data_IF_858102663271
#
_entry.id   IF_858102663271
#
_cell.length_a   1.000
_cell.length_b   1.000
_cell.length_c   1.000
_cell.angle_alpha   90.00
_cell.angle_beta   90.00
_cell.angle_gamma   90.00
#
_symmetry.space_group_name_H-M   'P 1'
#
loop_
_entity.id
_entity.type
_entity.pdbx_description
1 polymer ?
#
# COMPACT_ATOMS: atom_id res chain seq x y z
N UNK A 1 7.83 13.57 -8.33
CA UNK A 1 6.24 14.11 -8.98
C UNK A 1 5.48 13.74 -8.09
N UNK A 2 4.23 14.47 -8.25
CA UNK A 2 3.50 14.31 -6.89
C UNK A 2 2.37 13.05 -7.85
N UNK A 3 2.33 12.49 -8.44
CA UNK A 3 1.64 11.39 -8.86
C UNK A 3 1.81 9.72 -8.64
N UNK A 4 1.05 9.24 -8.29
CA UNK A 4 1.57 7.50 -8.03
C UNK A 4 0.99 6.73 -9.25
N UNK A 5 1.16 6.66 -9.87
CA UNK A 5 0.89 5.24 -10.91
C UNK A 5 1.44 3.54 -10.95
N UNK A 6 0.74 2.76 -10.29
CA UNK A 6 0.30 1.55 -9.39
C UNK A 6 -0.79 0.28 -9.78
N UNK A 7 -0.04 -0.49 -9.88
CA UNK A 7 -0.67 -1.84 -10.17
C UNK A 7 -1.02 -2.73 -9.13
N UNK A 8 -2.24 -3.44 -8.66
CA UNK A 8 -2.57 -4.16 -7.18
C UNK A 8 -2.76 -5.11 -8.06
N UNK A 9 -2.72 -6.67 -7.63
CA UNK A 9 -2.94 -7.83 -7.42
C UNK A 9 -3.01 -8.45 -6.56
N UNK A 10 -3.80 -9.81 -6.65
CA UNK A 10 -4.10 -10.37 -5.61
C UNK A 10 -2.67 -11.66 -6.02
N UNK A 11 -2.39 -12.21 -4.12
CA UNK A 11 -1.89 -13.22 -4.44
C UNK A 11 -2.54 -15.14 -4.37
N UNK A 12 -1.75 -15.33 -4.96
CA UNK A 12 -1.93 -17.31 -5.30
C UNK A 12 -0.95 -18.09 -4.97
N UNK A 13 0.34 -17.73 -3.77
CA UNK A 13 0.61 -18.62 -3.22
C UNK A 13 1.99 -17.37 -2.30
N UNK A 14 2.47 -18.58 -1.67
CA UNK A 14 4.04 -17.87 -0.76
C UNK A 14 4.98 -18.01 -1.64
N UNK A 15 5.15 -17.96 -2.76
CA UNK A 15 6.71 -17.78 -3.40
C UNK A 15 7.33 -16.42 -3.34
N UNK A 16 6.21 -15.34 -3.19
CA UNK A 16 7.34 -14.23 -2.67
C UNK A 16 8.27 -14.30 -1.48
N UNK A 17 7.70 -15.12 -0.75
CA UNK A 17 8.73 -15.20 0.64
C UNK A 17 10.25 -15.46 0.05
N UNK A 18 10.44 -16.14 -0.92
CA UNK A 18 11.79 -16.54 -0.77
C UNK A 18 12.60 -15.47 -1.98
N UNK A 19 12.03 -14.64 -2.20
CA UNK A 19 11.96 -13.56 -3.74
C UNK A 19 12.29 -12.54 -2.77
N UNK A 20 12.12 -12.44 -1.65
CA UNK A 20 12.33 -11.17 -0.87
C UNK A 20 13.34 -10.73 -0.24
N UNK A 21 13.77 -9.48 -0.48
CA UNK A 21 15.02 -8.93 0.12
C UNK A 21 15.12 -8.77 1.11
N UNK A 22 13.90 -8.13 1.82
CA UNK A 22 13.55 -7.39 3.13
C UNK A 22 11.79 -7.97 3.50
N UNK A 23 11.64 -7.32 4.66
CA UNK A 23 10.45 -7.01 4.87
C UNK A 23 10.01 -6.25 6.16
N UNK A 24 8.82 -5.61 6.17
CA UNK A 24 8.73 -4.20 7.21
C UNK A 24 7.57 -4.30 7.98
N UNK A 25 7.34 -3.79 8.84
CA UNK A 25 6.09 -3.92 9.58
C UNK A 25 5.27 -2.37 9.59
N UNK A 26 4.12 -2.37 9.04
CA UNK A 26 3.16 -1.09 8.95
C UNK A 26 2.41 -0.90 9.88
N UNK A 27 2.08 -0.47 10.36
CA UNK A 27 0.47 0.11 10.83
C UNK A 27 0.24 1.41 10.26
N UNK A 28 -1.04 1.64 9.80
CA UNK A 28 -1.83 2.92 9.05
C UNK A 28 -3.03 2.64 9.65
N UNK A 29 -3.45 4.09 9.67
CA UNK A 29 -4.60 4.84 9.99
C UNK A 29 -5.19 5.70 8.76
N UNK A 30 -6.31 6.45 9.05
CA UNK A 30 -6.59 7.30 7.94
C UNK A 30 -7.72 8.35 8.72
N UNK A 31 -7.24 9.73 8.89
CA UNK A 31 -7.58 10.90 9.06
C UNK A 31 -8.61 10.84 8.45
N UNK A 32 -8.64 10.91 7.08
CA UNK A 32 -9.88 11.00 6.11
C UNK A 32 -9.49 9.73 4.80
N UNK A 33 -10.87 9.18 5.00
CA UNK A 33 -11.63 8.00 4.13
C UNK A 33 -12.23 8.72 2.68
N UNK A 34 -12.12 9.61 2.57
CA UNK A 34 -12.71 10.60 1.68
C UNK A 34 -12.10 9.96 0.48
N UNK A 35 -12.54 9.66 -0.36
CA UNK A 35 -11.96 9.10 -1.86
C UNK A 35 -11.40 10.06 -3.11
N UNK A 36 -11.83 11.63 -2.71
CA UNK A 36 -10.94 12.60 -3.26
C UNK A 36 -10.47 13.46 -2.49
N UNK A 37 -9.65 12.98 -1.37
CA UNK A 37 -8.98 13.30 -0.38
C UNK A 37 -8.51 13.11 0.97
N UNK A 38 -8.10 11.60 0.64
CA UNK A 38 -7.85 10.69 1.60
C UNK A 38 -6.50 11.27 2.43
N UNK A 39 -6.55 10.91 3.65
CA UNK A 39 -5.06 11.71 4.46
C UNK A 39 -4.83 10.22 5.03
N UNK A 40 -3.73 9.66 5.22
CA UNK A 40 -3.10 8.67 6.03
C UNK A 40 -1.94 8.94 6.77
N UNK A 41 -2.04 8.47 8.39
CA UNK A 41 -0.87 8.08 9.42
C UNK A 41 -0.38 6.67 8.79
N UNK A 42 1.03 6.52 8.48
CA UNK A 42 1.47 5.19 8.72
C UNK A 42 2.99 5.33 9.23
N UNK A 43 3.12 3.95 10.39
CA UNK A 43 4.38 3.78 10.79
C UNK A 43 4.74 2.76 9.56
N UNK A 44 6.11 3.12 9.57
CA UNK A 44 7.10 1.79 8.56
C UNK A 44 8.10 1.72 8.94
N UNK A 45 8.02 0.71 9.98
CA UNK A 45 9.29 0.03 10.73
C UNK A 45 9.38 1.25 12.19
N UNK A 46 10.39 2.09 11.97
CA UNK A 46 10.63 2.95 13.33
C UNK A 46 10.50 4.44 12.49
N UNK A 47 9.81 4.69 11.25
CA UNK A 47 9.38 6.28 10.74
C UNK A 47 8.32 6.21 10.74
N UNK A 48 7.94 7.35 10.75
CA UNK A 48 6.33 7.97 10.48
C UNK A 48 6.24 8.82 8.85
N UNK A 49 4.76 8.62 8.52
CA UNK A 49 4.73 9.12 7.70
C UNK A 49 3.06 9.68 6.98
N UNK A 50 3.28 10.59 6.76
CA UNK A 50 1.56 11.96 6.34
C UNK A 50 1.98 11.43 5.18
N UNK A 51 0.41 10.96 4.40
CA UNK A 51 0.58 11.20 2.87
C UNK A 51 -1.61 11.41 2.85
N UNK A 52 -0.99 12.06 1.53
CA UNK A 52 -2.42 12.83 1.46
C UNK A 52 -2.37 12.60 -0.67
N UNK A 53 -3.59 11.64 -0.73
CA UNK A 53 -4.42 11.19 -1.77
C UNK A 53 -5.35 12.16 -2.59
N UNK A 54 -5.17 12.34 -3.76
CA UNK A 54 -6.12 12.40 -4.10
C UNK A 54 -7.80 11.42 -5.17
N UNK A 55 -8.62 11.62 -5.60
CA UNK A 55 -9.41 10.82 -6.41
C UNK A 55 -8.27 9.53 -7.46
N UNK A 56 -8.58 8.48 -7.00
CA UNK A 56 -7.95 7.11 -7.77
C UNK A 56 -8.83 7.29 -9.27
N UNK A 57 -7.96 7.50 -10.42
CA UNK A 57 -8.15 7.18 -11.96
C UNK A 57 -7.45 6.30 -12.76
N UNK A 58 -8.22 4.74 -12.77
CA UNK A 58 -7.47 3.62 -13.08
C UNK A 58 -6.35 3.79 -12.33
N UNK A 59 -5.20 3.28 -12.72
CA UNK A 59 -3.98 3.35 -12.21
C UNK A 59 -3.43 4.44 -11.94
N UNK A 60 -3.79 5.77 -12.16
CA UNK A 60 -3.15 7.11 -11.47
C UNK A 60 -3.91 7.63 -10.63
N UNK A 61 -3.03 8.13 -9.10
CA UNK A 61 -3.23 9.43 -8.22
C UNK A 61 -2.63 10.58 -7.90
N UNK A 62 -2.82 11.21 -7.55
CA UNK A 62 -2.05 12.39 -6.68
C UNK A 62 -1.64 12.12 -5.18
N UNK A 63 -0.20 11.92 -5.71
CA UNK A 63 -0.17 11.71 -3.90
C UNK A 63 1.37 12.36 -3.33
N UNK A 64 0.60 13.09 -2.42
CA UNK A 64 1.45 13.29 -1.61
C UNK A 64 2.25 13.29 -0.13
N UNK A 65 3.76 12.68 0.05
CA UNK A 65 3.93 12.09 1.26
C UNK A 65 5.39 12.70 1.96
N UNK A 66 5.28 12.79 3.16
CA UNK A 66 6.13 13.88 3.80
C UNK A 66 6.24 13.13 5.37
N UNK A 67 7.99 12.77 5.66
CA UNK A 67 8.44 12.07 6.63
C UNK A 67 8.09 12.95 7.84
N UNK A 68 7.30 12.38 8.68
CA UNK A 68 7.07 13.21 10.18
C UNK A 68 7.75 12.39 11.50
N UNK A 69 7.87 13.60 12.81
CA UNK A 69 8.60 12.68 14.12
C UNK A 69 8.04 11.49 14.07
N UNK A 70 8.19 10.19 14.87
CA UNK A 70 7.76 8.79 14.94
C UNK A 70 6.73 9.55 15.85
N UNK A 71 7.29 10.61 16.76
CA UNK A 71 6.08 10.62 18.10
C UNK A 71 5.01 11.31 17.38
N UNK A 72 4.71 12.11 16.31
CA UNK A 72 3.67 12.49 15.71
C UNK A 72 2.85 11.85 15.00
N UNK A 73 3.72 10.59 14.29
CA UNK A 73 3.32 9.79 13.62
C UNK A 73 2.15 8.35 14.78
N UNK A 74 2.71 8.56 15.95
CA UNK A 74 2.18 7.30 16.79
C UNK A 74 0.62 8.21 17.65
N UNK A 75 0.86 9.69 17.70
CA UNK A 75 -0.81 10.49 18.17
C UNK A 75 -1.38 10.24 17.12
N UNK A 76 -0.88 10.97 16.03
CA UNK A 76 -2.04 10.60 14.96
C UNK A 76 -2.28 9.42 14.78
N UNK A 77 -1.81 8.75 14.84
CA UNK A 77 -2.23 7.23 14.57
C UNK A 77 -3.35 7.07 15.50
N UNK A 78 -3.19 7.29 16.92
CA UNK A 78 -4.05 7.42 17.83
C UNK A 78 -5.84 8.32 17.42
N UNK A 79 -5.31 9.23 16.59
CA UNK A 79 -6.80 10.33 16.74
C UNK A 79 -7.41 9.53 15.25
N UNK A 80 -6.76 8.35 14.50
CA UNK A 80 -7.47 7.91 13.39
C UNK A 80 -8.34 6.87 13.96
N UNK A 81 -9.84 7.43 13.37
CA UNK A 81 -11.06 6.16 13.26
C UNK A 81 -10.46 4.82 13.23
N UNK A 82 -10.92 4.03 13.89
CA UNK A 82 -10.87 2.57 13.40
C UNK A 82 -11.18 2.03 12.36
N UNK A 83 -10.89 1.04 11.15
CA UNK A 83 -9.61 0.21 11.69
C UNK A 83 -8.47 0.88 11.40
N UNK A 84 -7.54 0.44 12.32
CA UNK A 84 -5.81 0.60 11.95
C UNK A 84 -5.63 -0.66 11.04
N UNK A 85 -4.85 -0.12 10.02
CA UNK A 85 -4.18 -1.07 9.77
C UNK A 85 -2.71 -2.18 9.97
N UNK A 86 -3.12 -2.70 10.27
CA UNK A 86 -1.54 -3.97 10.20
C UNK A 86 -1.21 -5.14 9.17
N UNK A 87 -0.08 -4.64 8.98
CA UNK A 87 0.68 -5.54 7.79
C UNK A 87 2.05 -5.74 7.80
N UNK A 88 2.51 -7.02 6.89
CA UNK A 88 3.96 -7.05 6.71
C UNK A 88 3.97 -7.03 5.46
N UNK A 89 4.84 -5.84 4.97
CA UNK A 89 5.55 -5.67 3.47
C UNK A 89 6.78 -6.35 2.90
N UNK A 90 6.58 -7.39 2.40
CA UNK A 90 7.91 -7.66 1.65
C UNK A 90 8.15 -7.50 0.25
N UNK A 91 9.34 -6.93 0.05
CA UNK A 91 9.73 -5.85 -0.90
C UNK A 91 10.85 -7.21 -1.71
N UNK A 92 10.34 -7.24 -3.16
CA UNK A 92 10.60 -8.16 -4.28
C UNK A 92 11.34 -7.75 -5.32
N UNK A 93 12.14 -7.51 -5.56
CA UNK A 93 12.95 -7.55 -6.93
C UNK A 93 12.41 -8.86 -7.87
N UNK A 94 11.81 -8.31 -9.20
CA UNK A 94 11.36 -8.91 -10.28
C UNK A 94 11.66 -8.24 -11.49
N UNK A 95 11.84 -8.73 -12.60
CA UNK A 95 11.86 -7.78 -13.99
C UNK A 95 12.33 -6.58 -14.05
N UNK A 96 13.31 -6.39 -13.40
CA UNK A 96 14.02 -4.84 -13.07
C UNK A 96 12.88 -3.87 -12.31
N UNK A 97 11.86 -5.08 -11.55
CA UNK A 97 10.88 -3.52 -10.83
C UNK A 97 11.33 -4.19 -9.71
N UNK A 98 10.57 -3.35 -8.87
CA UNK A 98 10.38 -3.65 -7.53
C UNK A 98 8.94 -3.97 -7.08
N UNK A 99 8.64 -5.43 -6.28
CA UNK A 99 7.34 -5.18 -6.07
C UNK A 99 6.45 -5.23 -4.41
N UNK A 100 5.70 -4.70 -3.97
CA UNK A 100 5.78 -4.89 -2.67
C UNK A 100 4.42 -6.05 -2.23
N UNK A 101 4.72 -6.71 -1.77
CA UNK A 101 3.75 -7.83 -1.08
C UNK A 101 3.69 -7.62 0.59
N UNK A 102 2.15 -7.36 0.64
CA UNK A 102 1.22 -6.91 1.76
C UNK A 102 0.45 -7.79 2.16
N UNK A 103 1.00 -8.24 3.58
CA UNK A 103 0.45 -9.42 4.31
C UNK A 103 -0.31 -8.73 5.36
N UNK A 104 -1.96 -8.26 5.33
CA UNK A 104 -2.43 -8.11 6.18
C UNK A 104 -3.22 -8.82 7.38
N UNK A 105 -3.10 -8.15 8.31
CA UNK A 105 -3.31 -8.77 9.47
C UNK A 105 -4.38 -8.59 10.12
N UNK A 106 -4.70 -7.26 9.98
CA UNK A 106 -6.08 -6.64 10.79
C UNK A 106 -6.12 -5.23 9.64
N UNK A 107 -7.75 -5.17 9.66
CA UNK A 107 -8.60 -5.78 9.94
C UNK A 107 -9.12 -6.83 9.59
N UNK A 108 -8.59 -7.10 7.88
CA UNK A 108 -9.21 -8.65 7.61
C UNK A 108 -7.47 -9.30 6.96
N UNK A 109 -7.74 -10.25 6.96
CA UNK A 109 -6.32 -11.22 6.73
C UNK A 109 -6.37 -11.01 4.88
N UNK A 110 -5.59 -10.74 4.27
CA UNK A 110 -5.79 -10.60 2.77
C UNK A 110 -4.13 -10.36 2.14
N UNK A 111 -3.55 -10.51 0.98
CA UNK A 111 -2.40 -10.60 0.46
C UNK A 111 -2.28 -9.93 -0.84
N UNK A 112 -1.84 -8.97 -0.94
CA UNK A 112 -2.15 -8.24 -2.13
C UNK A 112 -0.46 -7.92 -2.63
N UNK A 113 -0.28 -7.80 -3.96
CA UNK A 113 1.39 -7.32 -4.24
C UNK A 113 1.27 -6.12 -5.36
N UNK A 114 1.88 -5.06 -5.20
CA UNK A 114 1.84 -3.81 -5.80
C UNK A 114 2.98 -3.50 -6.64
N UNK A 115 3.04 -2.63 -7.67
CA UNK A 115 4.18 -2.96 -8.33
C UNK A 115 3.55 -1.05 -9.03
N UNK A 116 4.55 -0.17 -8.27
CA UNK A 116 4.29 1.45 -9.02
C UNK A 116 5.46 1.53 -10.18
N UNK A 117 4.60 2.19 -11.41
CA UNK A 117 5.02 2.02 -12.82
C UNK A 117 5.70 3.77 -12.82
N UNK A 118 6.61 3.73 -13.94
CA UNK A 118 6.66 5.36 -14.76
C UNK A 118 5.71 5.62 -15.40
N UNK A 119 4.57 5.02 -15.78
CA UNK A 119 3.55 5.01 -16.60
C UNK A 119 2.48 3.96 -17.18
N UNK A 120 1.47 4.33 -17.25
CA UNK A 120 0.21 3.78 -17.76
C UNK A 120 0.89 2.43 -18.57
N UNK A 121 1.38 2.59 -19.43
CA UNK A 121 1.36 1.86 -20.32
C UNK A 121 2.77 1.16 -20.23
N UNK A 122 3.58 0.98 -19.30
CA UNK A 122 4.70 0.08 -19.07
C UNK A 122 4.43 -1.13 -18.91
N UNK A 123 5.60 -2.24 -19.48
CA UNK A 123 5.26 -3.93 -19.87
C UNK A 123 6.27 -4.26 -18.73
N UNK A 124 5.39 -5.15 -18.18
CA UNK A 124 6.36 -5.85 -16.71
C UNK A 124 5.57 -7.24 -17.10
N UNK A 125 6.53 -7.97 -16.29
CA UNK A 125 6.29 -9.58 -16.06
C UNK A 125 5.69 -9.71 -14.79
N UNK A 126 4.71 -10.45 -14.60
CA UNK A 126 4.35 -10.90 -13.91
C UNK A 126 5.08 -12.02 -12.94
N UNK A 127 5.48 -11.84 -12.10
CA UNK A 127 5.86 -12.61 -10.68
C UNK A 127 4.93 -13.68 -10.47
N UNK A 128 5.55 -15.38 -10.33
CA UNK A 128 4.84 -16.29 -10.16
C UNK A 128 3.62 -16.90 -9.23
N UNK A 129 3.70 -16.02 -7.78
CA UNK A 129 3.31 -15.56 -7.19
C UNK A 129 2.27 -14.72 -7.25
N UNK A 130 1.70 -14.17 -8.26
CA UNK A 130 0.61 -12.97 -8.39
C UNK A 130 -0.76 -13.58 -9.21
N UNK A 131 -1.74 -13.10 -8.90
CA UNK A 131 -3.13 -13.54 -9.32
C UNK A 131 -4.00 -12.66 -10.18
N UNK A 132 -4.88 -12.27 -9.60
CA UNK A 132 -5.80 -11.44 -10.26
C UNK A 132 -5.78 -10.05 -10.27
N UNK A 133 -5.56 -9.18 -11.26
CA UNK A 133 -5.30 -7.54 -11.14
C UNK A 133 -6.49 -7.38 -10.31
N UNK A 134 -6.61 -6.17 -9.75
CA UNK A 134 -7.55 -5.72 -9.19
C UNK A 134 -7.66 -4.24 -8.91
N UNK A 135 -6.51 -3.94 -9.98
CA UNK A 135 -5.95 -2.57 -9.63
C UNK A 135 -7.53 -1.21 -10.05
N UNK A 136 -7.46 -0.20 -8.92
CA UNK A 136 -8.85 0.35 -9.45
C UNK A 136 -10.10 -0.26 -8.83
N UNK A 137 -9.99 -1.45 -7.97
CA UNK A 137 -11.30 -2.09 -7.32
C UNK A 137 -11.06 -1.40 -5.99
N UNK A 138 -12.45 -0.43 -5.60
CA UNK A 138 -11.87 0.32 -4.21
C UNK A 138 -12.64 -0.69 -3.14
N UNK A 139 -12.92 -2.24 -3.39
CA UNK A 139 -12.82 -3.38 -3.01
C UNK A 139 -11.33 -3.75 -1.84
N UNK A 140 -10.45 -3.39 -2.91
CA UNK A 140 -9.14 -3.99 -1.96
C UNK A 140 -8.20 -2.10 -2.27
N UNK A 141 -8.85 -1.39 -1.89
CA UNK A 141 -8.25 0.16 -0.86
C UNK A 141 -8.18 -0.04 0.37
N UNK A 142 -7.03 0.31 1.15
CA UNK A 142 -6.72 -0.10 2.32
C UNK A 142 -7.91 1.19 3.13
N UNK A 143 -7.88 1.96 2.37
CA UNK A 143 -8.82 3.38 3.03
C UNK A 143 -10.63 2.95 3.34
N UNK A 144 -10.75 0.80 2.76
CA UNK A 144 -11.97 0.57 2.81
C UNK A 144 -12.04 -0.35 3.59
N UNK A 145 -10.58 -1.27 3.92
CA UNK A 145 -10.52 -2.10 4.61
C UNK A 145 -11.52 -2.29 5.90
N UNK A 146 -12.08 -3.29 6.05
CA UNK A 146 -13.15 -3.35 7.69
C UNK A 146 -14.14 -3.14 7.34
N UNK A 147 -14.41 -2.23 6.41
CA UNK A 147 -16.18 -1.39 6.45
C UNK A 147 -17.01 -2.31 6.30
#
# INVERSE_FOLDING_TARGET
>A
MSKEIENKYLIINDGYVAMSISSHHIRQGYLSRDPDRTVRVRIYDDKGYLTVKGRNSGDIRLEFEYEVPITDAEEMLALCPPPVIDKTRYIVPFGGFTWEVDIFEHPVKMETAEIELPASDTVYELPPFVGQNVTGDPHYYNSNLGE
#
